data_IF_214755967086
#
_entry.id   IF_214755967086
#
_cell.length_a   1.000
_cell.length_b   1.000
_cell.length_c   1.000
_cell.angle_alpha   90.00
_cell.angle_beta   90.00
_cell.angle_gamma   90.00
#
_symmetry.space_group_name_H-M   'P 1'
#
loop_
_entity.id
_entity.type
_entity.pdbx_description
1 polymer ?
#
# COMPACT_ATOMS: atom_id res chain seq x y z
N UNK A 1 4.88 18.21 -13.20
CA UNK A 1 5.11 17.18 -14.10
C UNK A 1 3.94 16.66 -14.88
N UNK A 2 3.82 16.68 -15.92
CA UNK A 2 2.62 16.02 -16.56
C UNK A 2 2.82 15.15 -16.78
N UNK A 3 1.69 13.91 -15.70
CA UNK A 3 2.12 12.23 -16.12
C UNK A 3 1.29 11.96 -17.35
N UNK A 4 2.11 11.53 -18.23
CA UNK A 4 1.35 11.06 -19.63
C UNK A 4 1.55 10.00 -19.02
N UNK A 5 0.10 9.67 -19.60
CA UNK A 5 -0.19 7.92 -19.51
C UNK A 5 0.13 7.47 -20.77
N UNK A 6 1.13 6.33 -20.19
CA UNK A 6 1.27 5.44 -21.49
C UNK A 6 0.47 4.35 -21.88
N UNK A 7 -0.32 5.47 -23.13
CA UNK A 7 -1.26 4.39 -23.93
C UNK A 7 -0.54 3.11 -24.61
N UNK A 8 -1.31 2.33 -24.85
CA UNK A 8 -2.26 1.72 -24.53
C UNK A 8 -2.25 1.45 -23.02
N UNK A 9 -3.46 1.70 -22.54
CA UNK A 9 -3.70 1.21 -20.90
C UNK A 9 -5.24 0.78 -20.88
N UNK A 10 -4.76 -0.36 -20.44
CA UNK A 10 -6.05 -1.48 -20.01
C UNK A 10 -7.64 -0.59 -19.72
N UNK A 11 -8.54 -0.55 -19.79
CA UNK A 11 -9.63 -0.03 -19.99
C UNK A 11 -10.02 0.03 -18.32
N UNK A 12 -10.20 -1.36 -17.94
CA UNK A 12 -10.09 -1.47 -16.08
C UNK A 12 -9.29 -0.38 -15.47
N UNK A 13 -7.89 -0.17 -15.77
CA UNK A 13 -6.67 0.29 -15.07
C UNK A 13 -7.07 1.97 -15.21
N UNK A 14 -7.68 2.41 -16.80
CA UNK A 14 -8.50 3.42 -17.36
C UNK A 14 -9.52 4.61 -16.30
N UNK A 15 -10.49 3.52 -15.96
CA UNK A 15 -11.23 3.89 -15.64
C UNK A 15 -11.02 4.09 -14.19
N UNK A 16 -10.32 3.10 -13.24
CA UNK A 16 -9.91 3.74 -12.03
C UNK A 16 -8.47 4.49 -11.54
N UNK A 17 -7.57 5.19 -12.81
CA UNK A 17 -7.11 6.42 -13.05
C UNK A 17 -7.54 7.36 -13.00
N UNK A 18 -8.52 7.53 -13.66
CA UNK A 18 -9.77 8.90 -13.74
C UNK A 18 -10.62 8.54 -12.72
N UNK A 19 -10.57 7.98 -11.42
CA UNK A 19 -11.20 8.29 -10.18
C UNK A 19 -12.70 7.19 -10.86
N UNK A 20 -13.17 6.53 -10.98
CA UNK A 20 -14.37 6.89 -11.58
C UNK A 20 -14.69 5.04 -10.58
N UNK A 21 -14.00 4.02 -10.51
CA UNK A 21 -14.23 3.17 -9.72
C UNK A 21 -12.54 1.87 -9.80
N UNK A 22 -13.45 1.30 -8.90
CA UNK A 22 -11.80 0.43 -8.56
C UNK A 22 -11.71 -0.56 -9.81
N UNK A 23 -10.51 -1.19 -9.94
CA UNK A 23 -10.14 -2.23 -11.58
C UNK A 23 -11.32 -3.09 -11.34
N UNK A 24 -11.49 -3.89 -10.09
CA UNK A 24 -12.34 -5.13 -10.11
C UNK A 24 -14.06 -4.84 -10.25
N UNK A 25 -14.26 -3.44 -9.96
CA UNK A 25 -15.60 -3.22 -10.23
C UNK A 25 -15.78 -2.31 -11.80
N UNK A 26 -14.48 -2.18 -12.26
CA UNK A 26 -14.77 -1.84 -13.83
C UNK A 26 -14.36 -3.07 -14.78
N UNK A 27 -13.77 -4.10 -13.76
CA UNK A 27 -14.42 -5.67 -14.34
C UNK A 27 -15.61 -5.76 -14.61
N UNK A 28 -16.40 -5.57 -13.39
CA UNK A 28 -17.73 -6.00 -13.26
C UNK A 28 -18.73 -4.79 -14.34
N UNK A 29 -18.38 -4.15 -14.15
CA UNK A 29 -19.31 -2.81 -15.19
C UNK A 29 -18.76 -3.75 -16.74
N UNK A 30 -17.64 -3.97 -17.09
CA UNK A 30 -17.64 -4.37 -18.57
C UNK A 30 -18.10 -5.51 -18.81
N UNK A 31 -18.24 -6.47 -17.97
CA UNK A 31 -18.93 -7.57 -17.88
C UNK A 31 -20.48 -7.99 -17.99
N UNK A 32 -20.69 -6.74 -17.65
CA UNK A 32 -22.16 -6.38 -17.18
C UNK A 32 -22.90 -5.76 -18.53
N UNK A 33 -21.85 -5.38 -19.13
CA UNK A 33 -22.13 -4.69 -20.71
C UNK A 33 -22.48 -3.12 -20.22
N UNK A 34 -21.92 -2.68 -19.60
CA UNK A 34 -22.76 -0.99 -18.94
C UNK A 34 -21.23 -0.16 -19.36
N UNK A 35 -20.41 -0.21 -19.87
CA UNK A 35 -19.19 0.20 -20.71
C UNK A 35 -19.40 0.06 -21.84
N UNK A 36 -19.11 1.64 -22.61
CA UNK A 36 -18.45 1.24 -24.06
C UNK A 36 -17.24 2.07 -24.74
N UNK A 37 -16.42 1.27 -25.30
CA UNK A 37 -15.50 2.43 -26.06
C UNK A 37 -15.63 2.46 -27.43
N UNK A 38 -15.81 3.52 -28.08
CA UNK A 38 -16.19 4.15 -29.13
C UNK A 38 -17.35 3.88 -29.56
N UNK A 39 -18.26 3.54 -29.12
CA UNK A 39 -19.77 3.04 -28.84
C UNK A 39 -20.32 1.64 -29.19
N UNK A 40 -18.80 0.63 -29.08
CA UNK A 40 -19.01 -0.86 -28.72
C UNK A 40 -18.54 -1.28 -27.64
N UNK A 41 -19.35 -2.47 -27.20
CA UNK A 41 -19.10 -3.29 -25.81
C UNK A 41 -17.60 -3.65 -25.60
N UNK A 42 -16.94 -3.82 -25.23
CA UNK A 42 -15.28 -3.75 -25.13
C UNK A 42 -15.81 -5.35 -24.19
N UNK A 43 -14.66 -6.30 -24.05
CA UNK A 43 -14.23 -7.69 -23.46
C UNK A 43 -13.28 -6.60 -22.71
N UNK A 44 -12.96 -7.75 -21.40
CA UNK A 44 -12.22 -8.06 -20.45
C UNK A 44 -10.63 -7.85 -21.26
N UNK A 45 -9.68 -6.90 -20.39
CA UNK A 45 -8.62 -7.41 -21.20
C UNK A 45 -8.19 -6.33 -22.21
N UNK A 46 -9.07 -5.50 -22.54
CA UNK A 46 -9.47 -4.42 -23.89
C UNK A 46 -8.70 -3.12 -23.15
N UNK A 47 -7.78 -2.74 -24.48
CA UNK A 47 -7.08 -1.50 -24.34
C UNK A 47 -7.63 -0.37 -24.56
N UNK A 48 -7.21 1.12 -23.84
CA UNK A 48 -7.62 2.15 -23.80
C UNK A 48 -6.61 2.89 -25.11
N UNK A 49 -6.76 4.03 -25.86
CA UNK A 49 -5.86 4.82 -26.68
C UNK A 49 -5.92 6.03 -25.98
N UNK A 50 -5.35 6.89 -26.47
CA UNK A 50 -5.31 8.08 -26.14
C UNK A 50 -6.41 9.21 -26.54
N UNK A 51 -6.90 9.21 -27.90
CA UNK A 51 -7.81 8.94 -28.24
C UNK A 51 -9.64 8.27 -28.23
N UNK A 52 -9.76 7.40 -28.03
CA UNK A 52 -10.44 6.87 -27.82
C UNK A 52 -12.02 7.60 -26.19
N UNK A 53 -13.03 7.50 -27.11
CA UNK A 53 -13.87 7.45 -26.09
C UNK A 53 -14.60 6.17 -25.30
N UNK A 54 -14.43 6.57 -23.96
CA UNK A 54 -15.06 5.99 -22.93
C UNK A 54 -15.96 6.02 -21.99
N UNK A 55 -17.30 5.76 -22.47
CA UNK A 55 -18.46 5.64 -21.53
C UNK A 55 -19.48 4.46 -20.76
N UNK A 56 -19.87 5.20 -19.53
CA UNK A 56 -20.31 4.07 -18.51
C UNK A 56 -21.80 4.25 -18.54
N UNK A 57 -23.05 3.80 -18.54
CA UNK A 57 -24.29 4.00 -18.62
C UNK A 57 -24.37 4.99 -19.82
N UNK A 58 -23.75 5.21 -20.88
CA UNK A 58 -24.35 6.43 -21.89
C UNK A 58 -23.56 7.81 -21.32
N UNK A 59 -22.98 7.77 -20.33
CA UNK A 59 -21.97 8.96 -19.73
C UNK A 59 -20.67 9.07 -20.06
N UNK A 60 -19.94 9.64 -20.78
CA UNK A 60 -19.02 10.17 -21.12
C UNK A 60 -18.14 10.15 -19.96
N UNK A 61 -17.20 9.64 -19.81
CA UNK A 61 -16.00 9.54 -18.86
C UNK A 61 -14.97 9.92 -19.64
N UNK A 62 -14.09 11.22 -19.24
CA UNK A 62 -13.36 12.19 -19.18
C UNK A 62 -12.00 12.03 -18.35
N UNK A 63 -11.12 12.08 -18.98
CA UNK A 63 -9.94 12.42 -18.10
C UNK A 63 -9.74 13.26 -17.36
N UNK A 64 -10.06 13.21 -15.98
CA UNK A 64 -9.46 14.16 -15.24
C UNK A 64 -8.05 14.67 -15.04
N UNK A 65 -7.92 15.57 -15.26
CA UNK A 65 -6.48 16.18 -15.23
C UNK A 65 -6.13 16.41 -13.38
N UNK A 66 -6.37 15.40 -12.93
CA UNK A 66 -6.47 16.03 -11.37
C UNK A 66 -5.34 15.52 -10.69
N UNK A 67 -4.25 16.30 -10.06
CA UNK A 67 -2.79 16.39 -9.29
C UNK A 67 -2.94 15.56 -8.42
N UNK A 68 -2.15 14.08 -9.04
CA UNK A 68 -1.71 12.82 -7.87
C UNK A 68 -1.75 13.33 -6.35
N UNK A 69 -2.45 12.69 -5.56
CA UNK A 69 -2.48 12.50 -4.26
C UNK A 69 -1.82 12.10 -3.63
N UNK A 70 -0.78 12.16 -2.56
CA UNK A 70 -0.04 11.47 -1.18
C UNK A 70 -0.28 11.73 -0.34
N UNK A 71 -0.72 10.90 0.20
CA UNK A 71 -0.67 10.78 1.78
C UNK A 71 0.07 10.54 3.19
N UNK A 72 0.69 10.81 4.19
CA UNK A 72 1.13 10.03 5.27
C UNK A 72 -0.17 9.77 6.11
N UNK A 73 -0.78 8.67 6.88
CA UNK A 73 -1.46 8.43 7.72
C UNK A 73 -0.74 7.55 8.99
N UNK A 74 -0.45 7.93 10.16
CA UNK A 74 -0.67 7.03 11.60
C UNK A 74 -1.68 6.50 11.97
N UNK A 75 -1.75 5.52 11.29
CA UNK A 75 -3.31 4.56 11.24
C UNK A 75 -2.96 4.36 12.97
N UNK A 76 -4.29 4.15 13.60
CA UNK A 76 -4.78 3.31 14.67
C UNK A 76 -5.07 1.91 14.63
N UNK A 77 -4.80 1.25 15.89
CA UNK A 77 -5.37 -0.18 16.09
C UNK A 77 -7.03 0.36 16.05
N UNK A 78 -7.45 -0.95 15.61
CA UNK A 78 -9.02 -1.38 15.07
C UNK A 78 -9.49 -0.81 13.54
N UNK A 79 -8.64 0.00 12.43
CA UNK A 79 -8.65 0.26 11.24
C UNK A 79 -8.45 -0.74 10.55
N UNK A 80 -9.07 -1.22 9.70
CA UNK A 80 -9.04 -2.04 8.61
C UNK A 80 -8.45 -1.44 7.12
N UNK A 81 -7.28 -1.59 6.45
CA UNK A 81 -6.54 -1.40 5.06
C UNK A 81 -7.22 -2.31 4.13
N UNK A 82 -8.61 -1.46 4.12
CA UNK A 82 -9.20 -2.15 2.59
C UNK A 82 -10.20 -0.58 2.32
N UNK A 83 -10.50 -0.90 1.32
CA UNK A 83 -11.14 0.32 0.30
C UNK A 83 -12.50 -0.60 -0.17
N UNK A 84 -12.82 -1.41 0.41
CA UNK A 84 -14.37 -2.07 -0.02
C UNK A 84 -15.02 -1.59 1.52
N UNK A 85 -15.73 -0.48 1.68
CA UNK A 85 -16.47 0.03 2.65
C UNK A 85 -17.66 -0.69 3.63
N UNK A 86 -18.31 -1.53 2.32
CA UNK A 86 -19.40 -2.49 2.69
C UNK A 86 -19.34 -3.84 3.38
N UNK A 87 -17.71 -4.17 3.44
CA UNK A 87 -17.68 -5.07 4.01
C UNK A 87 -17.32 -4.99 5.20
N UNK A 88 -16.25 -3.88 5.84
CA UNK A 88 -15.51 -3.08 6.69
C UNK A 88 -16.32 -2.36 7.38
N UNK A 89 -16.89 -1.88 8.27
CA UNK A 89 -17.03 -0.33 9.06
C UNK A 89 -15.81 0.36 9.44
N UNK A 90 -15.15 0.03 9.83
CA UNK A 90 -13.71 0.46 10.52
C UNK A 90 -12.61 0.33 9.79
N UNK A 91 -12.85 0.88 8.66
CA UNK A 91 -11.94 1.15 7.19
C UNK A 91 -10.98 2.36 7.34
N UNK A 92 -9.81 2.24 6.47
CA UNK A 92 -9.17 3.38 6.66
C UNK A 92 -9.36 4.37 5.40
N UNK A 93 -10.56 4.50 4.27
CA UNK A 93 -10.83 5.17 3.83
C UNK A 93 -12.20 6.38 4.14
N UNK A 94 -12.79 5.09 4.77
CA UNK A 94 -14.21 6.05 5.76
C UNK A 94 -14.00 6.80 6.75
N UNK A 95 -12.63 6.43 7.81
CA UNK A 95 -11.38 6.95 8.77
C UNK A 95 -10.92 8.13 7.98
N UNK A 96 -10.44 8.40 7.37
CA UNK A 96 -9.45 9.24 6.51
C UNK A 96 -10.71 10.27 5.83
N UNK A 97 -11.67 9.94 5.56
CA UNK A 97 -12.76 10.75 4.68
C UNK A 97 -12.24 11.59 3.69
N UNK A 98 -11.46 11.44 2.72
CA UNK A 98 -10.65 12.58 1.75
C UNK A 98 -11.81 12.99 0.65
N UNK A 99 -12.01 13.73 -0.11
CA UNK A 99 -12.72 14.20 -1.00
C UNK A 99 -12.11 13.70 -2.62
N UNK A 100 -11.04 12.79 -2.35
CA UNK A 100 -10.78 12.18 -3.62
C UNK A 100 -11.07 10.79 -3.43
N UNK A 101 -11.05 9.81 -4.63
CA UNK A 101 -11.24 8.45 -4.13
C UNK A 101 -9.14 8.13 -3.82
N UNK A 102 -9.18 7.62 -3.01
CA UNK A 102 -7.54 7.00 -2.65
C UNK A 102 -7.20 5.67 -2.09
N UNK A 103 -6.37 4.90 -1.80
CA UNK A 103 -6.20 3.41 -2.09
C UNK A 103 -4.88 3.69 -1.06
N UNK A 104 -5.03 2.79 -0.08
CA UNK A 104 -3.63 2.66 0.67
C UNK A 104 -2.34 1.66 0.27
N UNK A 105 -0.78 2.50 0.12
CA UNK A 105 0.10 1.32 -0.65
C UNK A 105 0.00 0.88 0.26
N UNK A 106 0.09 -0.67 0.22
CA UNK A 106 0.48 -2.12 1.44
C UNK A 106 -0.91 -1.94 2.04
N UNK A 107 -0.86 -2.92 3.21
CA UNK A 107 -1.50 -2.85 4.17
C UNK A 107 -0.53 -2.77 5.72
N UNK A 108 -1.07 -2.89 6.88
CA UNK A 108 -1.33 -2.88 8.01
C UNK A 108 -2.39 -3.70 8.54
N UNK A 109 -2.14 -5.07 9.67
CA UNK A 109 -3.08 -5.49 10.51
C UNK A 109 -3.88 -4.88 11.13
N UNK A 110 -5.47 -5.26 11.71
CA UNK A 110 -6.32 -4.25 12.37
C UNK A 110 -6.08 -4.15 13.71
N UNK A 111 -4.56 -5.03 14.29
CA UNK A 111 -4.18 -4.57 15.38
C UNK A 111 -2.86 -3.98 15.29
N UNK A 112 -2.56 -3.84 14.23
CA UNK A 112 -1.22 -2.78 14.16
C UNK A 112 -1.19 -1.24 14.05
N UNK A 113 -0.58 -0.47 14.48
CA UNK A 113 -0.26 1.06 14.17
C UNK A 113 0.32 1.93 13.47
N UNK A 114 0.61 2.60 12.77
CA UNK A 114 1.40 3.25 12.57
C UNK A 114 1.71 3.97 11.14
N UNK A 115 2.63 4.48 10.33
CA UNK A 115 2.80 5.09 9.07
C UNK A 115 2.17 3.99 8.29
N UNK A 116 1.34 4.66 6.98
CA UNK A 116 0.70 3.88 5.81
C UNK A 116 0.80 5.05 5.11
N UNK A 117 0.98 4.76 3.79
CA UNK A 117 0.70 5.49 2.69
C UNK A 117 -0.51 5.66 2.24
N UNK A 118 -1.24 6.94 1.31
CA UNK A 118 -2.16 6.23 0.96
C UNK A 118 -2.38 7.03 -0.38
N UNK A 119 -2.37 6.76 -1.68
CA UNK A 119 -2.43 8.21 -2.84
C UNK A 119 -4.10 7.72 -4.08
N UNK A 120 -3.75 8.42 -5.09
CA UNK A 120 -5.24 7.54 -6.24
C UNK A 120 -3.49 7.60 -7.01
N UNK A 121 -2.77 7.48 -7.52
CA UNK A 121 -1.66 7.04 -8.40
C UNK A 121 -1.45 5.56 -8.14
N UNK A 122 -2.17 4.50 -9.10
CA UNK A 122 -1.96 3.45 -9.16
C UNK A 122 -0.19 2.90 -9.60
N UNK A 123 0.26 3.59 -10.08
CA UNK A 123 1.79 3.28 -10.26
C UNK A 123 2.88 2.77 -9.59
N UNK A 124 2.97 4.07 -8.96
CA UNK A 124 3.70 4.13 -7.62
C UNK A 124 3.65 3.27 -6.99
N UNK A 125 2.76 2.44 -6.40
CA UNK A 125 1.96 0.80 -5.50
C UNK A 125 3.35 -0.29 -5.59
N UNK A 126 3.05 -0.36 -7.22
CA UNK A 126 3.70 -1.35 -7.28
C UNK A 126 5.09 -1.71 -7.17
N UNK A 127 6.15 -0.04 -7.59
CA UNK A 127 7.22 0.49 -7.47
C UNK A 127 7.57 0.50 -5.89
N UNK A 128 6.93 0.76 -4.71
CA UNK A 128 6.94 0.73 -3.39
C UNK A 128 6.74 -0.41 -2.89
N UNK A 129 5.86 -1.26 -3.20
CA UNK A 129 5.61 -3.09 -2.59
C UNK A 129 6.27 -4.24 -3.11
N UNK A 130 7.26 -3.94 -3.77
CA UNK A 130 7.56 -5.42 -4.30
C UNK A 130 8.80 -5.38 -3.79
N UNK A 131 8.90 -6.52 -3.13
CA UNK A 131 10.07 -6.91 -2.21
C UNK A 131 11.41 -7.04 -3.03
N UNK A 132 11.39 -7.44 -4.40
CA UNK A 132 12.69 -7.09 -5.25
C UNK A 132 13.00 -5.65 -5.47
N UNK A 133 12.41 -4.88 -5.20
CA UNK A 133 12.95 -3.49 -5.03
C UNK A 133 13.32 -2.55 -3.53
N UNK A 134 13.56 -4.02 -2.93
CA UNK A 134 14.86 -3.97 -1.23
C UNK A 134 14.04 -2.81 -0.58
N UNK A 135 12.67 -1.97 -0.96
CA UNK A 135 12.43 -0.75 0.10
C UNK A 135 12.20 -1.21 1.40
N UNK A 136 13.07 -0.44 2.27
CA UNK A 136 12.60 -0.49 3.69
C UNK A 136 11.29 -0.54 4.22
N UNK A 137 11.37 -0.93 5.25
CA UNK A 137 10.27 -0.77 6.32
C UNK A 137 10.60 -0.68 7.61
N UNK A 138 10.45 -0.13 8.57
CA UNK A 138 11.01 0.10 10.13
C UNK A 138 10.01 -0.41 10.82
N UNK A 139 9.89 -1.17 12.08
CA UNK A 139 8.78 -1.42 12.87
C UNK A 139 9.49 -1.48 14.57
N UNK A 140 8.61 -0.76 15.34
CA UNK A 140 9.04 -0.94 16.89
C UNK A 140 7.92 -2.16 17.38
N UNK A 141 8.31 -3.17 17.98
CA UNK A 141 7.79 -4.25 18.10
C UNK A 141 8.12 -4.42 19.78
N UNK A 142 6.75 -4.13 20.66
CA UNK A 142 6.76 -5.12 22.09
C UNK A 142 6.56 -6.69 21.95
N UNK A 143 7.02 -7.66 22.95
CA UNK A 143 6.58 -8.79 23.37
C UNK A 143 6.12 -8.61 24.36
N UNK A 144 5.26 -10.00 24.82
CA UNK A 144 5.56 -10.70 25.73
C UNK A 144 6.36 -10.97 27.09
N UNK A 145 7.66 -10.98 26.84
CA UNK A 145 9.02 -11.58 27.27
C UNK A 145 10.23 -10.73 27.18
N UNK A 146 11.05 -10.93 27.69
CA UNK A 146 12.81 -10.10 27.73
C UNK A 146 12.94 -10.71 25.91
N UNK A 147 13.71 -10.08 25.51
CA UNK A 147 14.43 -9.26 24.33
C UNK A 147 15.49 -10.25 24.61
N UNK A 148 16.42 -11.31 24.40
CA UNK A 148 17.52 -11.84 24.57
C UNK A 148 18.65 -12.06 23.14
N UNK A 149 19.63 -11.66 23.57
CA UNK A 149 20.51 -11.56 22.44
C UNK A 149 20.58 -12.81 21.22
N UNK A 150 19.88 -14.31 21.29
CA UNK A 150 19.90 -15.14 20.99
C UNK A 150 18.73 -15.03 20.17
N UNK A 151 17.34 -14.51 21.02
CA UNK A 151 16.22 -13.98 20.22
C UNK A 151 16.52 -12.95 18.90
N UNK A 152 17.37 -11.80 19.36
CA UNK A 152 17.72 -11.23 18.45
C UNK A 152 18.46 -11.95 17.14
N UNK A 153 19.39 -12.64 17.22
CA UNK A 153 20.38 -13.13 16.09
C UNK A 153 18.98 -14.42 15.26
N UNK A 154 18.63 -15.13 16.27
CA UNK A 154 17.50 -15.80 15.24
C UNK A 154 16.49 -15.29 13.96
N UNK A 155 15.82 -13.64 14.86
CA UNK A 155 15.16 -12.64 14.20
C UNK A 155 15.93 -12.34 12.80
N UNK A 156 17.22 -11.98 12.79
CA UNK A 156 18.21 -11.27 11.82
C UNK A 156 18.40 -12.10 10.65
N UNK A 157 18.71 -13.94 10.94
CA UNK A 157 19.07 -14.58 10.03
C UNK A 157 18.17 -15.10 8.98
N UNK A 158 16.69 -14.90 9.45
CA UNK A 158 15.33 -15.31 8.60
C UNK A 158 14.55 -16.68 9.35
N UNK A 159 13.96 -16.65 9.62
CA UNK A 159 12.77 -17.35 10.00
C UNK A 159 11.77 -18.42 9.01
N UNK A 160 11.41 -19.88 9.16
CA UNK A 160 10.78 -20.22 8.81
C UNK A 160 9.05 -19.97 8.97
N UNK A 161 8.37 -19.42 8.10
CA UNK A 161 6.85 -19.16 7.92
C UNK A 161 6.53 -19.22 6.87
N UNK A 162 4.85 -19.86 6.58
CA UNK A 162 4.31 -19.61 4.98
C UNK A 162 5.03 -20.25 4.49
N UNK A 163 5.24 -21.55 4.55
CA UNK A 163 6.12 -22.43 3.29
C UNK A 163 7.32 -21.85 2.49
N UNK A 164 8.40 -20.65 3.51
CA UNK A 164 9.13 -20.15 3.30
C UNK A 164 10.23 -19.64 3.99
N UNK A 165 11.28 -18.88 3.89
CA UNK A 165 12.36 -18.74 5.11
C UNK A 165 11.88 -16.83 4.72
N UNK A 166 12.16 -16.67 6.21
CA UNK A 166 12.12 -15.00 5.62
C UNK A 166 13.52 -14.65 4.87
N UNK A 167 13.29 -13.48 4.47
CA UNK A 167 14.94 -12.57 4.44
C UNK A 167 15.85 -11.88 5.47
N UNK A 168 17.08 -12.28 5.49
CA UNK A 168 17.71 -11.80 6.88
C UNK A 168 17.27 -10.11 6.68
N UNK A 169 17.53 -9.61 7.85
CA UNK A 169 17.04 -8.40 8.23
C UNK A 169 17.47 -7.86 9.43
N UNK A 170 17.74 -6.27 10.17
CA UNK A 170 18.42 -5.42 10.97
C UNK A 170 17.66 -5.85 12.30
N UNK A 171 17.58 -5.96 13.44
CA UNK A 171 17.17 -6.18 14.36
C UNK A 171 17.77 -5.61 15.44
N UNK A 172 17.09 -4.60 16.58
CA UNK A 172 18.33 -3.82 17.46
C UNK A 172 17.02 -3.81 18.70
N UNK A 173 17.79 -4.23 19.87
CA UNK A 173 16.83 -4.77 20.94
C UNK A 173 16.96 -2.40 21.45
N UNK A 174 15.78 -2.25 21.91
CA UNK A 174 15.29 -0.93 22.42
C UNK A 174 15.15 -0.96 23.41
N UNK A 175 14.74 -2.04 24.74
CA UNK A 175 14.30 -2.02 25.78
C UNK A 175 14.26 -3.84 26.29
N UNK A 176 13.80 -3.98 27.63
CA UNK A 176 13.79 -5.15 28.24
C UNK A 176 12.65 -6.07 26.98
N UNK A 177 11.38 -5.33 26.62
CA UNK A 177 10.22 -6.25 25.90
C UNK A 177 10.13 -5.58 24.36
N UNK A 178 11.05 -4.86 24.06
CA UNK A 178 10.99 -4.05 22.63
C UNK A 178 12.26 -4.60 21.61
N UNK A 179 11.81 -4.31 20.79
CA UNK A 179 13.05 -4.24 19.80
C UNK A 179 12.26 -3.77 18.34
N UNK A 180 13.40 -2.79 17.72
CA UNK A 180 12.80 -2.71 16.05
C UNK A 180 13.68 -3.47 14.98
N UNK A 181 12.39 -3.84 14.07
CA UNK A 181 13.13 -4.45 12.82
C UNK A 181 12.69 -3.86 11.49
N UNK A 182 13.71 -4.12 10.79
CA UNK A 182 13.55 -3.11 9.48
C UNK A 182 13.56 -4.59 8.23
N UNK A 183 12.52 -4.39 7.38
CA UNK A 183 12.17 -5.40 6.72
C UNK A 183 12.41 -4.68 5.14
N UNK A 184 12.71 -5.43 4.11
CA UNK A 184 12.77 -5.41 2.65
C UNK A 184 11.64 -6.01 1.77
N UNK A 185 11.02 -7.01 2.64
CA UNK A 185 9.79 -8.02 2.26
C UNK A 185 8.62 -7.87 3.12
N UNK A 186 7.23 -8.45 3.05
CA UNK A 186 6.33 -8.03 3.72
C UNK A 186 5.09 -9.22 3.38
N UNK A 187 5.26 -10.05 4.23
CA UNK A 187 4.43 -11.83 3.81
C UNK A 187 3.53 -11.42 4.65
N UNK A 188 2.14 -12.29 4.34
CA UNK A 188 1.23 -11.90 5.59
C UNK A 188 1.59 -11.93 7.33
N UNK A 189 1.34 -11.11 7.95
CA UNK A 189 1.80 -10.94 9.90
C UNK A 189 2.92 -11.24 10.03
N UNK A 190 4.43 -11.14 8.83
CA UNK A 190 5.28 -11.61 8.84
C UNK A 190 5.99 -11.49 10.02
N UNK A 191 5.79 -10.74 10.71
CA UNK A 191 6.50 -10.13 12.13
C UNK A 191 5.81 -10.70 13.21
N UNK A 192 4.93 -11.02 13.27
CA UNK A 192 3.91 -11.53 14.71
C UNK A 192 4.07 -13.36 13.83
N UNK A 193 4.03 -13.71 13.19
CA UNK A 193 4.48 -15.35 12.89
C UNK A 193 6.26 -15.04 13.10
N UNK A 194 6.92 -14.81 12.98
CA UNK A 194 8.63 -14.45 12.86
C UNK A 194 8.62 -14.69 14.44
N UNK A 195 8.00 -13.75 15.57
CA UNK A 195 7.44 -13.86 16.41
C UNK A 195 6.88 -15.36 17.86
N UNK A 196 6.00 -15.48 16.90
CA UNK A 196 5.26 -16.90 17.18
C UNK A 196 6.11 -18.38 16.91
N UNK A 197 6.96 -18.20 16.00
CA UNK A 197 7.96 -19.24 15.89
C UNK A 197 8.89 -19.46 16.90
N UNK A 198 9.01 -18.00 17.39
CA UNK A 198 10.13 -18.28 18.56
C UNK A 198 9.58 -18.25 20.46
N UNK A 199 8.09 -18.62 20.20
CA UNK A 199 7.29 -18.67 21.56
C UNK A 199 7.51 -17.09 22.37
N UNK A 200 7.09 -16.31 21.57
CA UNK A 200 6.94 -14.56 21.36
C UNK A 200 5.84 -14.70 21.07
N UNK A 201 5.43 -13.78 21.38
CA UNK A 201 3.60 -12.62 21.59
C UNK A 201 3.82 -11.87 20.90
N UNK A 202 3.51 -10.62 20.35
CA UNK A 202 3.84 -9.30 19.71
C UNK A 202 2.62 -8.92 20.47
N UNK A 203 2.54 -8.12 21.57
CA UNK A 203 1.37 -7.19 22.27
C UNK A 203 1.54 -5.65 21.55
N UNK A 204 2.66 -5.11 21.23
CA UNK A 204 2.35 -3.93 20.19
C UNK A 204 3.18 -3.96 18.88
N UNK A 205 2.58 -3.50 17.89
CA UNK A 205 3.34 -3.38 16.31
C UNK A 205 3.23 -2.03 16.21
N UNK A 206 3.92 -1.29 15.71
CA UNK A 206 4.42 0.26 15.39
C UNK A 206 5.21 0.03 13.57
N UNK A 207 4.86 1.22 12.60
CA UNK A 207 5.29 0.89 11.93
C UNK A 207 5.71 2.17 11.41
N UNK A 208 7.20 2.96 11.97
CA UNK A 208 7.52 3.77 12.03
C UNK A 208 8.18 4.66 10.97
N UNK A 209 8.48 4.11 10.15
CA UNK A 209 9.38 4.45 8.78
C UNK A 209 8.93 3.44 7.43
N UNK A 210 8.73 3.94 6.47
CA UNK A 210 8.69 3.79 5.02
C UNK A 210 9.89 4.34 4.01
N UNK A 211 11.12 3.51 3.56
CA UNK A 211 12.04 3.94 2.65
C UNK A 211 12.32 5.29 3.52
N UNK A 212 12.32 6.50 3.05
CA UNK A 212 13.16 7.47 3.59
C UNK A 212 12.11 8.60 4.66
N UNK A 213 11.34 7.87 4.90
CA UNK A 213 10.00 8.71 5.15
C UNK A 213 9.42 8.13 6.92
N UNK A 214 9.69 8.86 7.71
CA UNK A 214 9.51 8.69 9.29
C UNK A 214 8.29 8.83 9.76
N UNK A 215 7.94 8.51 10.41
CA UNK A 215 6.35 8.75 11.42
C UNK A 215 6.41 10.19 12.29
N UNK A 216 6.33 11.33 12.08
CA UNK A 216 5.91 12.46 12.32
C UNK A 216 4.68 13.14 12.95
N UNK A 217 3.54 12.20 12.65
CA UNK A 217 2.00 12.59 13.25
C UNK A 217 1.56 11.78 14.49
N UNK A 218 0.49 12.41 14.97
CA UNK A 218 0.19 11.81 16.14
C UNK A 218 -0.61 10.66 15.61
N UNK A 219 -1.35 9.76 16.58
CA UNK A 219 -1.96 8.50 15.73
C UNK A 219 -3.54 8.67 15.42
N UNK A 220 -3.91 8.55 14.44
CA UNK A 220 -5.25 8.76 13.82
C UNK A 220 -4.84 10.07 12.64
N UNK A 221 -3.92 10.52 12.74
CA UNK A 221 -4.05 11.79 11.93
C UNK A 221 -3.31 11.74 10.15
N UNK A 222 -3.33 12.50 9.62
CA UNK A 222 -3.04 12.29 7.99
C UNK A 222 -2.63 13.69 7.70
N UNK A 223 -1.71 14.06 6.65
CA UNK A 223 -1.61 14.98 6.00
C UNK A 223 -0.93 14.31 4.69
N UNK A 224 -0.66 15.69 3.91
CA UNK A 224 0.25 14.97 2.46
C UNK A 224 1.33 15.58 2.73
N UNK A 225 2.70 14.72 1.70
CA UNK A 225 3.97 15.30 1.37
C UNK A 225 4.17 16.38 1.09
N UNK A 226 5.27 16.37 1.80
CA UNK A 226 5.67 17.54 1.62
C UNK A 226 6.36 17.35 0.08
N UNK A 227 6.64 18.64 -0.28
CA UNK A 227 7.53 18.60 -1.94
C UNK A 227 8.95 17.77 -1.82
N UNK A 228 9.55 17.77 -0.57
CA UNK A 228 10.84 17.54 -0.52
C UNK A 228 11.01 16.01 -0.44
N UNK A 229 9.89 15.23 0.35
CA UNK A 229 9.72 14.13 0.36
C UNK A 229 9.26 13.28 -0.53
N UNK A 230 8.47 14.03 -1.49
CA UNK A 230 7.68 13.28 -2.40
C UNK A 230 8.99 13.34 -3.92
N UNK A 231 9.94 14.18 -3.86
CA UNK A 231 11.30 14.62 -4.43
C UNK A 231 12.08 13.58 -4.11
N UNK A 232 12.19 13.19 -2.83
CA UNK A 232 13.07 11.88 -2.14
C UNK A 232 12.39 10.57 -2.56
N UNK A 233 11.33 10.70 -2.54
CA UNK A 233 10.76 9.06 -2.53
C UNK A 233 10.44 8.94 -4.28
N UNK A 234 10.69 9.40 -5.07
CA UNK A 234 10.68 9.68 -6.36
C UNK A 234 11.64 9.13 -7.00
N UNK A 235 13.36 9.84 -6.06
CA UNK A 235 14.54 9.50 -6.56
C UNK A 235 15.02 7.93 -6.12
N UNK A 236 14.46 7.51 -4.86
CA UNK A 236 14.46 5.84 -4.55
C UNK A 236 14.03 5.09 -5.73
N UNK A 237 12.48 5.47 -6.11
CA UNK A 237 12.04 4.84 -6.88
C UNK A 237 12.23 5.13 -8.57
N UNK A 238 13.54 5.68 -9.17
CA UNK A 238 13.67 5.98 -10.65
C UNK A 238 14.32 3.99 -10.84
N UNK A 239 14.54 3.56 -9.93
CA UNK A 239 15.33 1.99 -10.45
C UNK A 239 14.49 1.19 -10.21
N UNK A 240 13.29 1.56 -9.41
CA UNK A 240 12.05 0.69 -9.12
C UNK A 240 11.42 -0.35 -10.29
N UNK A 241 11.46 -1.32 -10.64
CA UNK A 241 10.45 -1.79 -11.40
C UNK A 241 9.16 -1.67 -11.86
N UNK A 242 8.63 -1.26 -12.53
CA UNK A 242 6.84 -1.30 -12.75
C UNK A 242 6.86 -3.14 -13.28
N UNK A 243 5.76 -3.57 -12.94
CA UNK A 243 4.95 -4.69 -14.00
C UNK A 243 4.99 -4.54 -15.25
N UNK A 244 5.86 -5.43 -15.95
CA UNK A 244 4.59 -5.32 -17.34
C UNK A 244 3.48 -6.38 -17.39
#
# INVERSE_FOLDING_TARGET
MRTSHQFPVRLNKYLSEVGFCSRREADKLIEQGRVTLNGIKPELGTKVQEQDSVEVDGRSISKRTDKHVYLLFNKPIGIVCTTDTRVERDNIIDYINYPKRIFPIGRLDKPSEGLIFLTNDGDIVNKILRARNGHEKEYIVRVNRSVTSSFLQKMSTGIPILDTVTKPCKVKKLGQNEFSIVLTQGLNRQIRRMCEFLDYRVTKLQRVRIMNIELDLPVGKWREFTEDELKGLNLLLESSQKTN
#
